data_IF_905735954613
#
_entry.id   IF_905735954613
#
_cell.length_a   1.000
_cell.length_b   1.000
_cell.length_c   1.000
_cell.angle_alpha   90.00
_cell.angle_beta   90.00
_cell.angle_gamma   90.00
#
_symmetry.space_group_name_H-M   'P 1'
#
loop_
_entity.id
_entity.type
_entity.pdbx_description
1 polymer ?
#
# COMPACT_ATOMS: atom_id res chain seq x y z
N UNK A 1 -4.49 0.75 20.01
CA UNK A 1 -3.72 -0.12 20.73
C UNK A 1 -2.21 0.82 19.98
N UNK A 2 -2.29 0.78 18.57
CA UNK A 2 -0.70 1.47 18.08
C UNK A 2 -0.81 2.59 17.92
N UNK A 3 -1.75 3.47 17.65
CA UNK A 3 -1.81 4.77 17.99
C UNK A 3 -1.21 5.51 19.12
N UNK A 4 -1.25 4.64 20.49
CA UNK A 4 -1.25 4.99 21.18
C UNK A 4 0.33 4.47 21.84
N UNK A 5 0.71 3.85 21.38
CA UNK A 5 2.34 2.82 21.12
C UNK A 5 3.10 4.25 20.27
N UNK A 6 2.56 4.45 19.06
CA UNK A 6 3.42 5.21 18.55
C UNK A 6 3.13 6.73 19.10
N UNK A 7 2.65 7.53 19.51
CA UNK A 7 2.56 8.77 19.49
C UNK A 7 3.37 8.70 21.35
N UNK A 8 2.95 7.63 22.29
CA UNK A 8 3.98 7.50 23.60
C UNK A 8 5.36 7.89 23.10
N UNK A 9 6.06 6.82 22.05
CA UNK A 9 7.24 6.57 21.86
C UNK A 9 7.44 7.77 20.84
N UNK A 10 6.81 8.32 20.31
CA UNK A 10 7.41 9.43 19.58
C UNK A 10 7.89 10.31 20.34
N UNK A 11 7.06 10.92 21.48
CA UNK A 11 7.30 12.06 22.56
C UNK A 11 8.87 11.88 23.09
N UNK A 12 8.85 10.38 23.64
CA UNK A 12 10.06 9.55 23.82
C UNK A 12 11.35 9.65 22.99
N UNK A 13 11.04 9.90 21.56
CA UNK A 13 12.25 9.86 20.46
C UNK A 13 12.77 11.50 20.25
N UNK A 14 11.77 12.40 20.63
CA UNK A 14 12.51 13.92 20.63
C UNK A 14 12.90 14.21 21.39
N UNK A 15 12.20 13.85 23.17
CA UNK A 15 12.96 14.15 23.93
C UNK A 15 13.89 13.68 25.06
N UNK A 16 14.12 11.80 24.58
CA UNK A 16 14.93 11.30 25.16
C UNK A 16 16.50 11.25 24.79
N UNK A 17 16.81 12.19 23.74
CA UNK A 17 17.94 12.21 23.20
C UNK A 17 19.38 12.06 24.30
N UNK A 18 18.95 13.41 25.81
CA UNK A 18 20.29 13.39 26.21
C UNK A 18 19.84 11.90 27.51
N UNK A 19 18.82 11.73 27.72
CA UNK A 19 18.23 10.77 29.00
C UNK A 19 18.37 9.67 28.49
N UNK A 20 18.30 9.38 27.37
CA UNK A 20 18.79 7.51 26.72
C UNK A 20 19.66 7.06 26.92
N UNK A 21 20.07 5.87 27.19
CA UNK A 21 21.39 5.31 25.96
C UNK A 21 20.95 5.27 24.71
N UNK A 22 22.24 5.00 24.03
CA UNK A 22 22.30 4.68 22.32
C UNK A 22 20.76 3.36 21.67
N UNK A 23 21.39 2.80 23.02
CA UNK A 23 20.32 1.03 22.77
C UNK A 23 19.45 1.61 23.14
N UNK A 24 18.84 2.35 23.93
CA UNK A 24 17.25 2.38 24.31
C UNK A 24 16.52 3.18 23.22
N UNK A 25 17.45 4.42 23.01
CA UNK A 25 16.91 5.17 22.00
C UNK A 25 16.37 4.68 20.49
N UNK A 26 17.56 3.47 20.18
CA UNK A 26 17.35 2.71 19.02
C UNK A 26 15.90 2.07 19.19
N UNK A 27 15.69 1.33 20.08
CA UNK A 27 14.33 0.41 20.80
C UNK A 27 13.29 1.62 20.62
N UNK A 28 13.32 2.34 21.25
CA UNK A 28 12.51 3.37 21.32
C UNK A 28 12.16 3.54 19.38
N UNK A 29 12.93 4.14 18.95
CA UNK A 29 12.87 4.02 17.39
C UNK A 29 11.95 3.30 16.53
N UNK A 30 12.36 1.68 17.02
CA UNK A 30 11.94 0.38 16.34
C UNK A 30 10.50 0.34 17.19
N UNK A 31 10.36 0.98 17.88
CA UNK A 31 8.78 0.75 18.17
C UNK A 31 7.69 1.67 18.15
N UNK A 32 8.22 2.72 17.71
CA UNK A 32 7.25 3.89 17.05
C UNK A 32 7.21 3.44 15.79
N UNK A 33 8.28 2.71 14.78
CA UNK A 33 8.10 2.00 13.50
C UNK A 33 7.07 1.32 13.27
N UNK A 34 7.09 0.49 14.63
CA UNK A 34 6.19 -0.99 14.76
C UNK A 34 4.87 -0.50 15.39
N UNK A 35 4.96 0.62 15.76
CA UNK A 35 3.70 1.02 16.05
C UNK A 35 2.71 1.52 14.94
N UNK A 36 3.69 2.26 14.00
CA UNK A 36 2.93 3.23 12.46
C UNK A 36 2.80 1.53 11.59
N UNK A 37 3.44 1.08 11.77
CA UNK A 37 3.01 -0.76 11.12
C UNK A 37 1.37 -0.96 11.52
N UNK A 38 1.99 -1.64 12.98
CA UNK A 38 0.49 -1.96 13.76
C UNK A 38 -0.88 -1.26 13.25
N UNK A 39 -0.63 0.27 13.37
CA UNK A 39 -1.72 1.29 13.24
C UNK A 39 -2.43 1.01 11.39
N UNK A 40 -1.19 0.64 10.44
CA UNK A 40 -1.97 0.34 9.16
C UNK A 40 -2.56 -1.01 9.11
N UNK A 41 -2.26 -1.78 9.57
CA UNK A 41 -2.59 -3.27 9.94
C UNK A 41 -3.87 -3.41 10.23
N UNK A 42 -4.61 -2.40 11.34
CA UNK A 42 -6.21 -2.40 11.70
C UNK A 42 -6.78 -1.53 11.12
N UNK A 43 -6.54 -0.40 10.53
CA UNK A 43 -7.12 0.06 9.47
C UNK A 43 -7.44 -0.86 8.22
N UNK A 44 -6.37 -1.52 7.64
CA UNK A 44 -6.75 -2.13 6.55
C UNK A 44 -7.33 -3.33 6.33
N UNK A 45 -7.44 -4.00 7.61
CA UNK A 45 -8.15 -4.73 8.36
C UNK A 45 -9.62 -4.34 7.85
N UNK A 46 -10.16 -3.15 8.56
CA UNK A 46 -11.38 -2.55 8.62
C UNK A 46 -11.60 -2.59 6.74
N UNK A 47 -10.76 -1.85 6.03
CA UNK A 47 -10.72 -1.37 4.45
C UNK A 47 -11.17 -3.01 3.72
N UNK A 48 -10.39 -3.81 4.26
CA UNK A 48 -10.36 -5.19 3.65
C UNK A 48 -11.89 -5.59 3.85
N UNK A 49 -12.35 -5.61 5.14
CA UNK A 49 -13.82 -6.06 5.40
C UNK A 49 -15.14 -5.36 4.19
N UNK A 50 -14.51 -4.42 4.55
CA UNK A 50 -15.30 -2.94 3.47
C UNK A 50 -15.38 -3.29 2.19
N UNK A 51 -14.48 -4.29 1.71
CA UNK A 51 -14.21 -4.36 0.18
C UNK A 51 -14.86 -6.37 -0.32
N UNK A 52 -14.25 -6.85 0.67
CA UNK A 52 -15.06 -8.27 1.04
C UNK A 52 -15.49 -8.56 2.43
N UNK A 53 -16.61 -8.57 2.60
CA UNK A 53 -17.30 -8.74 3.84
C UNK A 53 -17.62 -10.04 4.38
N UNK A 54 -16.29 -10.79 4.84
CA UNK A 54 -16.50 -12.23 4.93
C UNK A 54 -16.39 -12.30 6.72
N UNK A 55 -16.66 -13.24 6.90
CA UNK A 55 -17.22 -13.88 8.67
C UNK A 55 -18.40 -12.76 9.51
N UNK A 56 -19.46 -12.06 7.93
CA UNK A 56 -20.17 -11.33 9.00
C UNK A 56 -21.57 -11.51 8.71
N UNK A 57 -22.42 -12.24 9.50
CA UNK A 57 -24.02 -12.57 9.00
C UNK A 57 -24.80 -11.55 9.20
N UNK A 58 -26.46 -11.05 8.22
CA UNK A 58 -26.89 -10.46 8.82
C UNK A 58 -27.96 -10.40 9.26
N UNK A 59 -28.31 -10.17 10.86
CA UNK A 59 -29.66 -10.43 11.87
C UNK A 59 -30.84 -9.86 11.64
N UNK A 60 -32.02 -10.28 11.39
CA UNK A 60 -33.12 -9.86 11.00
C UNK A 60 -33.86 -9.19 11.97
N UNK A 61 -33.30 -9.40 13.16
CA UNK A 61 -33.71 -9.19 14.75
C UNK A 61 -33.41 -7.32 14.85
N UNK A 62 -32.09 -7.51 14.54
CA UNK A 62 -31.34 -6.34 15.03
C UNK A 62 -30.92 -5.83 14.04
N UNK A 63 -31.42 -5.59 12.69
CA UNK A 63 -31.50 -4.97 11.59
C UNK A 63 -30.17 -4.42 11.15
N UNK A 64 -29.25 -5.37 11.41
CA UNK A 64 -27.43 -5.05 11.44
C UNK A 64 -26.74 -6.27 10.62
N UNK A 65 -25.76 -6.42 10.50
CA UNK A 65 -24.50 -6.93 10.53
C UNK A 65 -23.90 -7.58 11.54
N UNK A 66 -23.54 -8.68 12.08
CA UNK A 66 -23.09 -9.16 13.23
C UNK A 66 -22.35 -9.99 12.88
N UNK A 67 -20.95 -10.03 13.72
CA UNK A 67 -19.41 -10.71 13.12
C UNK A 67 -20.13 -12.22 13.71
N UNK A 68 -19.83 -13.03 13.10
CA UNK A 68 -19.56 -14.37 12.72
C UNK A 68 -18.27 -14.83 13.53
N UNK A 69 -16.85 -14.31 13.11
CA UNK A 69 -15.73 -15.23 13.55
C UNK A 69 -14.41 -14.13 13.24
N UNK A 70 -13.97 -13.85 14.43
CA UNK A 70 -12.73 -12.41 14.24
C UNK A 70 -11.76 -12.79 13.58
N UNK A 71 -11.43 -14.40 13.83
CA UNK A 71 -9.76 -14.75 13.37
C UNK A 71 -10.18 -14.95 11.57
N UNK A 72 -11.06 -15.16 11.06
CA UNK A 72 -11.36 -15.15 9.67
C UNK A 72 -11.71 -13.47 9.36
N UNK A 73 -11.88 -12.53 9.48
CA UNK A 73 -12.25 -11.38 9.60
C UNK A 73 -10.40 -10.49 9.50
N UNK A 74 -9.89 -10.90 10.96
CA UNK A 74 -8.02 -10.59 10.38
C UNK A 74 -7.40 -11.12 9.37
N UNK A 75 -7.50 -12.54 9.01
CA UNK A 75 -7.21 -13.24 8.39
C UNK A 75 -7.60 -13.25 6.57
N UNK A 76 -8.66 -12.08 6.38
CA UNK A 76 -9.10 -11.83 4.81
C UNK A 76 -7.81 -11.62 3.96
N UNK A 77 -8.54 -11.91 2.64
CA UNK A 77 -7.27 -11.90 1.93
C UNK A 77 -7.21 -10.62 1.05
N UNK A 78 -8.08 -10.33 1.22
CA UNK A 78 -8.30 -8.85 0.62
C UNK A 78 -6.98 -7.73 2.15
N UNK A 79 -7.41 -7.76 2.99
CA UNK A 79 -7.23 -6.86 4.42
C UNK A 79 -5.15 -7.46 3.68
N UNK A 80 -5.21 -8.79 4.06
CA UNK A 80 -3.46 -9.33 3.85
C UNK A 80 -2.56 -8.46 2.71
N UNK A 81 -3.35 -8.28 1.36
CA UNK A 81 -2.92 -7.75 -0.16
C UNK A 81 -2.39 -6.23 0.35
N UNK A 82 -3.64 -5.86 0.99
CA UNK A 82 -4.18 -4.32 0.57
C UNK A 82 -2.82 -3.90 1.91
N UNK A 83 -2.78 -4.72 2.97
CA UNK A 83 -1.31 -4.29 4.13
C UNK A 83 0.07 -4.26 3.57
N UNK A 84 0.19 -5.20 2.75
CA UNK A 84 1.72 -5.27 2.20
C UNK A 84 1.64 -4.28 1.13
N UNK A 85 1.04 -4.14 0.26
CA UNK A 85 0.56 -3.01 -0.79
C UNK A 85 0.94 -1.92 -0.12
N UNK A 86 0.33 -1.17 0.81
CA UNK A 86 -0.13 -0.07 1.45
C UNK A 86 1.10 0.07 2.27
N UNK A 87 1.95 -0.73 2.86
CA UNK A 87 2.55 -0.28 3.74
C UNK A 87 4.28 -0.15 2.62
N UNK A 88 4.20 -1.53 2.07
CA UNK A 88 5.40 -1.36 1.34
C UNK A 88 5.28 -0.07 -0.04
N UNK A 89 4.14 0.61 -0.39
CA UNK A 89 4.29 1.79 -0.85
C UNK A 89 4.79 3.31 0.09
N UNK A 90 4.42 2.96 1.16
CA UNK A 90 4.14 4.14 2.21
C UNK A 90 6.02 3.97 2.65
N UNK A 91 6.71 3.12 2.77
CA UNK A 91 8.10 2.75 2.61
C UNK A 91 8.57 3.57 1.25
N UNK A 92 8.27 3.25 0.45
CA UNK A 92 9.09 3.91 -1.20
C UNK A 92 8.61 5.42 -0.78
N UNK A 93 7.57 5.86 -0.01
CA UNK A 93 7.17 7.02 -0.37
C UNK A 93 8.23 7.94 0.63
N UNK A 94 8.48 7.72 1.59
CA UNK A 94 9.17 8.16 2.66
C UNK A 94 10.50 8.13 2.14
N UNK A 95 11.28 6.82 1.52
CA UNK A 95 12.31 6.65 1.10
C UNK A 95 12.57 7.61 -0.21
N UNK A 96 12.24 7.95 -0.84
CA UNK A 96 11.75 8.92 -2.28
C UNK A 96 11.99 10.46 -1.57
N UNK A 97 11.34 10.70 -0.53
CA UNK A 97 11.09 11.94 0.10
C UNK A 97 12.28 12.45 0.67
N UNK A 98 12.96 11.65 1.38
CA UNK A 98 14.14 11.95 2.20
C UNK A 98 15.26 12.63 0.96
N UNK A 99 15.61 11.55 0.37
CA UNK A 99 16.99 12.64 -1.12
C UNK A 99 16.54 13.03 -1.83
N UNK A 100 15.21 12.98 -1.88
CA UNK A 100 14.27 14.29 -3.23
C UNK A 100 14.47 15.61 -2.37
N UNK A 101 13.93 15.27 -0.98
CA UNK A 101 14.31 16.95 -0.59
C UNK A 101 15.50 17.60 -0.14
N UNK A 102 16.48 16.44 -0.07
CA UNK A 102 18.12 16.56 -0.14
C UNK A 102 18.60 17.58 -1.41
N UNK A 103 18.34 16.64 -2.43
CA UNK A 103 18.72 17.18 -4.06
C UNK A 103 17.96 18.39 -4.15
N UNK A 104 16.79 18.76 -3.84
CA UNK A 104 15.95 20.28 -4.54
C UNK A 104 17.09 21.05 -3.57
N UNK A 105 17.43 20.73 -2.23
CA UNK A 105 18.21 21.90 -1.35
C UNK A 105 19.59 22.55 -2.43
N UNK A 106 20.06 20.91 -2.78
CA UNK A 106 21.14 21.60 -3.29
C UNK A 106 21.12 22.05 -4.61
N UNK A 107 19.91 22.06 -5.34
CA UNK A 107 19.96 22.54 -6.10
C UNK A 107 19.11 23.97 -6.11
N UNK A 108 19.27 24.38 -5.17
CA UNK A 108 18.71 25.73 -4.74
C UNK A 108 19.44 26.59 -5.05
N UNK A 109 19.52 27.91 -4.94
CA UNK A 109 21.10 28.78 -5.28
C UNK A 109 20.87 29.57 -3.45
N UNK A 110 20.16 29.05 -2.33
CA UNK A 110 20.34 29.38 -1.44
C UNK A 110 21.70 28.38 -0.47
N UNK A 111 22.36 27.72 -1.12
CA UNK A 111 23.13 26.29 -0.94
C UNK A 111 24.59 27.12 -0.74
N UNK A 112 24.54 27.99 0.32
CA UNK A 112 25.92 28.25 0.75
C UNK A 112 26.25 27.75 2.10
N UNK A 113 25.45 27.19 2.70
CA UNK A 113 25.75 26.41 4.32
C UNK A 113 26.54 25.22 4.62
N UNK A 114 27.40 25.22 4.95
CA UNK A 114 28.45 24.37 5.26
C UNK A 114 27.23 22.84 5.82
N UNK A 115 26.45 23.10 6.47
CA UNK A 115 25.79 21.88 7.18
C UNK A 115 24.68 21.08 5.68
N UNK A 116 24.67 22.01 4.80
CA UNK A 116 24.04 21.17 3.58
C UNK A 116 25.06 20.43 2.91
N UNK A 117 27.24 20.37 3.27
CA UNK A 117 27.48 19.50 2.81
C UNK A 117 28.06 18.46 3.50
N UNK A 118 26.75 18.01 4.52
CA UNK A 118 26.99 17.01 5.01
C UNK A 118 27.00 15.52 4.32
N UNK A 119 28.02 14.43 4.44
CA UNK A 119 27.98 13.41 3.72
C UNK A 119 26.70 12.85 3.16
N UNK A 120 26.27 12.56 2.27
CA UNK A 120 24.92 12.16 1.46
C UNK A 120 24.27 10.93 2.77
N UNK A 121 23.39 11.44 3.72
CA UNK A 121 22.56 10.31 3.88
C UNK A 121 21.74 9.48 3.15
N UNK A 122 22.06 10.07 1.93
CA UNK A 122 21.24 9.27 0.28
C UNK A 122 21.57 7.77 0.76
N UNK A 123 23.10 6.86 0.51
CA UNK A 123 22.99 5.38 0.26
C UNK A 123 22.68 4.72 1.05
N UNK A 124 21.71 4.92 2.33
CA UNK A 124 20.89 4.16 3.03
C UNK A 124 19.53 4.01 2.98
N UNK A 125 19.19 5.53 2.58
CA UNK A 125 17.64 5.93 2.32
C UNK A 125 17.29 5.47 0.67
N UNK A 126 18.81 5.24 -0.65
CA UNK A 126 18.27 4.52 -1.78
C UNK A 126 18.43 2.90 -1.72
N UNK A 127 18.61 2.60 -1.10
CA UNK A 127 18.93 1.21 -0.96
C UNK A 127 17.00 0.15 -0.47
N UNK A 128 16.58 1.36 0.00
CA UNK A 128 15.14 1.04 0.37
C UNK A 128 14.14 0.83 -0.69
N UNK A 129 14.14 2.13 -1.52
CA UNK A 129 13.55 1.82 -2.67
C UNK A 129 13.72 0.77 -3.79
N UNK A 130 15.03 0.22 -3.74
CA UNK A 130 15.13 -0.79 -4.28
C UNK A 130 14.21 -2.30 -3.59
N UNK A 131 13.94 -2.43 -2.59
CA UNK A 131 13.39 -3.60 -2.17
C UNK A 131 11.96 -3.30 -2.73
N UNK A 132 11.38 -2.10 -3.17
CA UNK A 132 9.86 -1.97 -3.17
C UNK A 132 9.22 -3.40 -4.74
N UNK A 133 10.20 -3.36 -5.94
CA UNK A 133 9.40 -3.99 -7.04
C UNK A 133 9.05 -5.28 -6.24
N UNK A 134 9.73 -6.14 -5.34
CA UNK A 134 10.54 -7.67 -4.83
C UNK A 134 8.47 -7.44 -3.78
N UNK A 135 8.58 -6.57 -2.92
CA UNK A 135 6.94 -6.32 -2.43
C UNK A 135 5.89 -6.79 -3.49
N UNK A 136 5.66 -6.02 -5.01
CA UNK A 136 4.87 -6.40 -5.24
C UNK A 136 4.94 -7.46 -6.18
N UNK A 137 6.34 -8.31 -6.35
CA UNK A 137 6.56 -9.40 -6.95
C UNK A 137 5.54 -10.65 -6.35
N UNK A 138 5.66 -10.50 -4.78
CA UNK A 138 5.55 -11.76 -3.88
C UNK A 138 4.11 -12.29 -3.53
N UNK A 139 2.78 -10.53 -3.63
CA UNK A 139 1.42 -10.79 -3.60
C UNK A 139 1.02 -10.19 -4.94
N UNK A 140 0.81 -10.64 -5.52
CA UNK A 140 -0.04 -10.20 -6.62
C UNK A 140 -1.44 -9.51 -6.26
N UNK A 141 -1.67 -8.34 -6.17
CA UNK A 141 -2.89 -7.31 -5.70
C UNK A 141 -3.42 -7.84 -6.98
N UNK A 142 -3.24 -7.33 -7.77
CA UNK A 142 -4.20 -8.16 -9.17
C UNK A 142 -5.38 -9.38 -9.36
N UNK A 143 -4.34 -10.31 -8.70
CA UNK A 143 -4.95 -11.88 -9.01
C UNK A 143 -5.84 -11.21 -8.17
N UNK A 144 -5.89 -11.31 -6.40
CA UNK A 144 -6.29 -11.13 -5.66
C UNK A 144 -8.03 -10.50 -5.80
N UNK A 145 -7.52 -8.76 -6.57
CA UNK A 145 -8.93 -8.04 -6.94
C UNK A 145 -9.47 -8.15 -7.85
N UNK A 146 -8.75 -9.62 -9.27
CA UNK A 146 -9.79 -10.18 -10.16
C UNK A 146 -10.81 -11.25 -9.52
N UNK A 147 -10.22 -11.80 -8.67
CA UNK A 147 -11.06 -13.32 -7.79
C UNK A 147 -12.46 -12.75 -6.57
N UNK A 148 -12.07 -11.45 -6.20
CA UNK A 148 -13.11 -10.62 -5.26
C UNK A 148 -13.84 -9.62 -5.37
N UNK A 149 -13.28 -8.53 -6.60
CA UNK A 149 -13.67 -7.17 -6.97
C UNK A 149 -13.38 -7.29 -8.69
N UNK A 150 -14.43 -8.05 -9.40
CA UNK A 150 -14.34 -8.26 -11.08
C UNK A 150 -14.57 -7.21 -11.20
N UNK A 151 -15.89 -6.62 -11.05
CA UNK A 151 -15.92 -4.83 -11.19
C UNK A 151 -15.29 -3.97 -11.47
N UNK A 152 -13.83 -3.84 -9.99
CA UNK A 152 -13.30 -3.04 -10.11
C UNK A 152 -11.95 -3.22 -11.40
N UNK A 153 -11.54 -4.43 -11.41
CA UNK A 153 -10.88 -4.86 -12.22
C UNK A 153 -11.17 -4.27 -13.87
N UNK A 154 -12.20 -4.59 -13.96
CA UNK A 154 -12.82 -4.45 -15.27
C UNK A 154 -12.60 -3.11 -15.61
N UNK A 155 -12.94 -2.61 -14.67
CA UNK A 155 -13.28 -0.88 -14.97
C UNK A 155 -11.83 -0.16 -15.10
N UNK A 156 -10.94 -0.69 -14.45
CA UNK A 156 -9.09 -0.38 -14.45
C UNK A 156 -9.03 -0.47 -15.84
N UNK A 157 -9.31 -2.28 -16.49
CA UNK A 157 -8.76 -2.59 -17.40
C UNK A 157 -9.36 -2.02 -18.98
N UNK A 158 -10.56 -1.07 -18.43
CA UNK A 158 -11.55 -0.45 -19.15
C UNK A 158 -11.66 -1.77 -20.02
N UNK A 159 -12.49 -2.81 -19.80
CA UNK A 159 -13.14 -4.09 -20.14
C UNK A 159 -14.60 -3.75 -19.94
N UNK A 160 -15.15 -3.94 -21.57
CA UNK A 160 -16.91 -3.48 -21.32
C UNK A 160 -17.86 -4.97 -21.73
N UNK A 161 -16.80 -5.87 -22.30
CA UNK A 161 -17.53 -7.32 -22.55
C UNK A 161 -17.09 -8.63 -21.92
N UNK A 162 -17.42 -9.26 -21.01
CA UNK A 162 -16.66 -10.84 -20.89
C UNK A 162 -16.47 -11.28 -21.82
N UNK A 163 -14.89 -12.05 -21.72
CA UNK A 163 -14.25 -12.35 -22.41
C UNK A 163 -14.08 -13.87 -22.20
N UNK A 164 -14.11 -15.29 -23.13
CA UNK A 164 -13.82 -16.44 -22.25
C UNK A 164 -12.30 -16.78 -22.40
N UNK A 165 -12.03 -16.11 -21.41
CA UNK A 165 -10.33 -16.10 -21.12
C UNK A 165 -9.55 -15.02 -20.52
N UNK A 166 -8.17 -15.25 -20.23
CA UNK A 166 -7.76 -13.75 -19.50
C UNK A 166 -7.93 -12.54 -20.32
N UNK A 167 -8.07 -11.69 -19.67
CA UNK A 167 -8.29 -10.00 -20.41
C UNK A 167 -7.28 -9.34 -20.83
N UNK A 168 -7.63 -8.52 -21.84
CA UNK A 168 -6.80 -7.95 -22.53
C UNK A 168 -5.92 -6.85 -21.89
N UNK A 169 -4.80 -6.70 -21.58
CA UNK A 169 -4.19 -5.16 -20.87
C UNK A 169 -3.98 -4.20 -21.73
N UNK A 170 -4.55 -3.10 -21.21
CA UNK A 170 -4.54 -1.86 -22.17
C UNK A 170 -3.73 -0.99 -20.88
N UNK A 171 -2.41 -1.04 -21.28
CA UNK A 171 -1.21 -0.22 -20.67
C UNK A 171 -1.74 1.36 -20.89
N UNK A 172 -2.43 1.73 -22.08
CA UNK A 172 -2.74 3.47 -22.14
C UNK A 172 -4.24 3.12 -23.09
N UNK A 173 -5.01 3.79 -22.32
CA UNK A 173 -6.98 3.90 -23.20
C UNK A 173 -7.19 5.16 -22.56
N UNK A 174 -8.30 5.71 -23.56
CA UNK A 174 -8.96 6.37 -23.40
C UNK A 174 -10.62 6.20 -23.38
N UNK A 175 -11.24 6.19 -22.92
CA UNK A 175 -12.74 5.46 -22.58
C UNK A 175 -13.60 5.95 -22.41
N UNK A 176 -14.59 6.27 -22.42
CA UNK A 176 -15.74 6.78 -22.83
C UNK A 176 -17.23 5.74 -21.87
N UNK A 177 -17.47 6.34 -20.78
CA UNK A 177 -18.33 5.49 -19.77
C UNK A 177 -19.64 5.62 -20.40
N UNK A 178 -20.78 6.55 -21.00
CA UNK A 178 -21.73 6.34 -21.19
C UNK A 178 -21.48 5.51 -22.97
N UNK A 179 -20.61 5.62 -23.45
CA UNK A 179 -20.79 4.57 -24.78
C UNK A 179 -20.50 3.35 -24.16
N UNK A 180 -19.57 2.91 -23.30
CA UNK A 180 -19.03 1.72 -22.73
C UNK A 180 -17.77 1.43 -24.44
N UNK A 181 -17.49 1.97 -24.45
CA UNK A 181 -16.02 1.99 -25.44
C UNK A 181 -15.22 2.39 -24.97
N UNK A 182 -13.90 2.17 -25.63
CA UNK A 182 -12.88 2.38 -25.51
C UNK A 182 -12.49 3.11 -27.05
N UNK A 183 -12.43 4.63 -26.92
CA UNK A 183 -11.86 5.72 -28.12
C UNK A 183 -10.49 5.43 -29.11
N UNK A 184 -9.66 5.06 -27.59
CA UNK A 184 -8.51 4.44 -27.92
C UNK A 184 -7.96 3.75 -27.02
N UNK A 185 -7.30 2.84 -27.06
CA UNK A 185 -6.30 1.45 -26.53
C UNK A 185 -5.36 1.37 -27.40
N UNK A 186 -4.40 1.33 -26.48
CA UNK A 186 -3.05 0.63 -26.93
C UNK A 186 -3.47 -0.86 -26.29
N UNK A 187 -3.36 -2.19 -27.47
CA UNK A 187 -3.94 -3.70 -26.47
C UNK A 187 -2.61 -4.14 -26.69
N UNK A 188 -2.09 -4.93 -25.47
CA UNK A 188 -1.06 -6.01 -25.55
C UNK A 188 -1.91 -7.15 -24.76
N UNK A 189 -1.75 -8.43 -26.11
CA UNK A 189 -2.22 -9.59 -25.98
C UNK A 189 -1.00 -10.20 -25.19
N UNK A 190 -2.23 -11.33 -24.49
CA UNK A 190 -1.73 -12.13 -23.17
C UNK A 190 -0.34 -12.34 -23.02
N UNK A 191 0.97 -12.93 -23.87
CA UNK A 191 2.55 -13.15 -24.02
C UNK A 191 2.51 -12.27 -22.66
N UNK A 192 2.50 -11.36 -22.61
CA UNK A 192 3.30 -10.12 -21.92
C UNK A 192 2.80 -10.23 -20.41
N UNK A 193 1.03 -10.37 -20.09
CA UNK A 193 0.47 -10.04 -19.32
C UNK A 193 0.61 -10.54 -18.03
N UNK A 194 0.64 -9.30 -16.99
CA UNK A 194 0.49 -9.80 -15.59
C UNK A 194 -0.38 -10.47 -14.57
N UNK A 195 -1.63 -10.72 -15.45
CA UNK A 195 -2.83 -10.87 -14.90
C UNK A 195 -3.11 -12.42 -15.06
N UNK A 196 -4.20 -13.21 -14.25
CA UNK A 196 -4.67 -14.47 -14.39
C UNK A 196 -5.86 -14.24 -14.85
N UNK A 197 -6.67 -15.57 -16.07
CA UNK A 197 -7.70 -15.59 -16.91
C UNK A 197 -8.88 -15.61 -15.52
N UNK A 198 -9.60 -14.48 -16.09
CA UNK A 198 -11.09 -14.25 -15.25
C UNK A 198 -11.70 -16.00 -15.48
N UNK A 199 -11.76 -16.48 -14.47
CA UNK A 199 -12.52 -17.81 -14.32
C UNK A 199 -13.81 -17.47 -13.89
N UNK A 200 -14.86 -17.42 -15.21
CA UNK A 200 -16.26 -17.03 -14.99
C UNK A 200 -16.63 -18.58 -13.81
#
# INVERSE_FOLDING_TARGET
MAFFLESTFVGLFFFGWDRLGKVQHMAVTWLVALGSNLSALWILVANGWMQNPIASDFNFETMRMEMVSFSELVLNPVAQVKFVHTVASGYVCGAMFVPGHQLLLYAAPVATSPSLNAPLPSRQASVWPLFSPLSFSVMSSGYEMGDVQKTKLAAIEAEWETQPGTGRLHPVWYSRSDAQKNRFAIQIPYRWGLLPPFRG
#
